data_IF_652530464209
#
_entry.id   IF_652530464209
#
_cell.length_a   1.000
_cell.length_b   1.000
_cell.length_c   1.000
_cell.angle_alpha   90.00
_cell.angle_beta   90.00
_cell.angle_gamma   90.00
#
_symmetry.space_group_name_H-M   'P 1'
#
loop_
_entity.id
_entity.type
_entity.pdbx_description
1 polymer ?
#
# COMPACT_ATOMS: atom_id res chain seq x y z
N UNK A 1 -7.18 15.15 30.21
CA UNK A 1 -5.87 14.38 30.37
C UNK A 1 -5.49 13.18 29.62
N UNK A 2 -4.65 13.40 27.96
CA UNK A 2 -4.86 12.81 27.16
C UNK A 2 -3.76 11.34 27.48
N UNK A 3 -4.45 10.13 27.86
CA UNK A 3 -3.89 8.96 28.10
C UNK A 3 -3.58 8.45 27.08
N UNK A 4 -2.12 8.41 26.62
CA UNK A 4 -1.43 7.64 25.60
C UNK A 4 -1.21 6.27 25.89
N UNK A 5 -1.69 5.67 24.66
CA UNK A 5 -1.93 4.24 25.33
C UNK A 5 -0.49 3.92 25.87
N UNK A 6 -0.16 2.81 27.15
CA UNK A 6 1.20 2.80 27.60
C UNK A 6 2.22 1.87 26.85
N UNK A 7 1.64 1.12 26.02
CA UNK A 7 1.66 0.51 24.93
C UNK A 7 2.42 0.79 23.53
N UNK A 8 2.27 2.17 22.97
CA UNK A 8 3.18 2.87 22.21
C UNK A 8 4.25 3.39 22.19
N UNK A 9 4.86 2.80 21.48
CA UNK A 9 6.53 3.56 21.16
C UNK A 9 6.34 3.84 19.52
N UNK A 10 7.12 4.66 20.13
CA UNK A 10 6.94 5.80 18.85
C UNK A 10 8.55 5.26 17.94
N UNK A 11 7.77 4.47 17.09
CA UNK A 11 8.59 3.71 15.60
C UNK A 11 9.08 4.85 14.48
N UNK A 12 10.63 4.65 14.50
CA UNK A 12 11.41 4.82 14.06
C UNK A 12 10.90 5.31 12.19
N UNK A 13 11.56 6.34 11.83
CA UNK A 13 11.26 6.24 10.02
C UNK A 13 12.39 4.89 9.10
N UNK A 14 13.00 4.55 9.71
CA UNK A 14 13.98 3.69 9.73
C UNK A 14 13.23 2.15 9.52
N UNK A 15 12.27 1.88 10.70
CA UNK A 15 11.84 0.64 11.09
C UNK A 15 10.98 1.12 10.20
N UNK A 16 10.06 2.18 10.02
CA UNK A 16 8.38 1.82 8.93
C UNK A 16 9.32 2.00 7.43
N UNK A 17 10.15 2.01 7.04
CA UNK A 17 10.83 2.18 5.74
C UNK A 17 10.89 0.63 5.14
N UNK A 18 12.22 0.16 6.56
CA UNK A 18 12.40 -0.70 5.94
C UNK A 18 11.90 -2.21 6.17
N UNK A 19 11.07 -2.13 7.69
CA UNK A 19 10.64 -3.43 8.06
C UNK A 19 8.88 -3.23 7.94
N UNK A 20 8.09 -2.23 8.73
CA UNK A 20 6.93 -2.17 8.63
C UNK A 20 6.00 -2.32 6.92
N UNK A 21 6.61 -0.97 6.08
CA UNK A 21 5.95 -0.94 5.12
C UNK A 21 5.95 -2.20 4.22
N UNK A 22 7.35 -2.75 3.83
CA UNK A 22 7.64 -4.13 3.25
C UNK A 22 6.77 -5.28 3.70
N UNK A 23 6.80 -5.25 5.05
CA UNK A 23 6.15 -6.41 5.52
C UNK A 23 4.47 -6.50 5.31
N UNK A 24 4.21 -4.92 5.42
CA UNK A 24 2.62 -5.05 5.11
C UNK A 24 2.28 -5.41 3.48
N UNK A 25 2.90 -4.66 2.55
CA UNK A 25 2.71 -4.93 1.87
C UNK A 25 2.86 -6.24 0.90
N UNK A 26 4.13 -6.75 1.41
CA UNK A 26 3.87 -8.34 1.20
C UNK A 26 2.59 -9.40 1.64
N UNK A 27 2.19 -8.94 2.65
CA UNK A 27 0.87 -9.72 3.49
C UNK A 27 -0.13 -9.30 2.50
N UNK A 28 -0.57 -8.09 1.86
CA UNK A 28 -1.54 -7.82 1.32
C UNK A 28 -1.54 -8.57 0.09
N UNK A 29 -0.29 -8.22 -0.94
CA UNK A 29 0.29 -8.62 -2.47
C UNK A 29 -0.06 -10.07 -2.54
N UNK A 30 0.27 -11.01 -1.15
CA UNK A 30 0.36 -12.36 -1.25
C UNK A 30 -1.75 -12.72 -0.93
N UNK A 31 -2.23 -11.85 -0.41
CA UNK A 31 -3.89 -12.16 -0.37
C UNK A 31 -4.19 -11.36 -1.57
N UNK A 32 -3.94 -10.61 -2.32
CA UNK A 32 -4.18 -10.42 -3.29
C UNK A 32 -4.35 -11.60 -4.61
N UNK A 33 -3.18 -11.61 -4.68
CA UNK A 33 -2.47 -12.79 -5.56
C UNK A 33 -3.31 -14.23 -5.68
N UNK A 34 -3.80 -14.62 -3.94
CA UNK A 34 -4.89 -15.83 -3.77
C UNK A 34 -6.50 -15.12 -4.59
N UNK A 35 -6.87 -14.05 -4.17
CA UNK A 35 -8.06 -13.82 -4.44
C UNK A 35 -8.05 -13.87 -6.11
N UNK A 36 -7.00 -12.90 -6.78
CA UNK A 36 -6.83 -12.96 -8.09
C UNK A 36 -6.92 -14.87 -8.82
N UNK A 37 -6.15 -15.66 -8.06
CA UNK A 37 -6.05 -17.18 -8.82
C UNK A 37 -7.50 -17.65 -8.20
N UNK A 38 -7.96 -16.92 -7.61
CA UNK A 38 -9.97 -17.62 -7.36
C UNK A 38 -10.95 -16.84 -8.57
N UNK A 39 -10.38 -15.97 -8.65
CA UNK A 39 -11.30 -15.22 -9.78
C UNK A 39 -11.37 -15.85 -11.26
N UNK A 40 -12.80 -16.19 -11.86
CA UNK A 40 -12.68 -16.22 -13.40
C UNK A 40 -12.99 -15.17 -14.19
N UNK A 41 -13.44 -13.94 -13.63
CA UNK A 41 -13.20 -12.62 -14.54
C UNK A 41 -12.49 -11.85 -13.89
N UNK A 42 -11.75 -10.81 -14.53
CA UNK A 42 -10.78 -9.92 -14.25
C UNK A 42 -11.30 -8.71 -14.95
N UNK A 43 -11.70 -7.52 -14.58
CA UNK A 43 -11.72 -6.18 -15.21
C UNK A 43 -10.18 -5.23 -14.77
N UNK A 44 -9.42 -4.76 -15.74
CA UNK A 44 -8.33 -3.77 -15.19
C UNK A 44 -8.92 -2.33 -15.54
N UNK A 45 -8.71 -1.29 -14.40
CA UNK A 45 -9.10 -0.09 -14.91
C UNK A 45 -7.57 0.44 -15.04
N UNK A 46 -7.48 1.61 -15.83
CA UNK A 46 -6.57 2.46 -15.85
C UNK A 46 -6.84 4.22 -15.38
N UNK A 47 -6.23 4.44 -14.62
CA UNK A 47 -6.22 6.50 -14.89
C UNK A 47 -4.49 6.53 -14.97
N UNK A 48 -4.79 7.59 -16.37
CA UNK A 48 -3.42 8.51 -16.64
C UNK A 48 -3.99 9.97 -16.56
N UNK A 49 -3.34 10.15 -15.96
CA UNK A 49 -3.34 11.82 -15.87
C UNK A 49 -2.05 12.23 -15.72
N UNK A 50 -2.08 13.45 -15.74
CA UNK A 50 -0.76 14.66 -15.98
C UNK A 50 -0.91 15.75 -14.99
N UNK A 51 0.39 16.01 -14.20
CA UNK A 51 0.50 17.44 -13.83
C UNK A 51 0.75 18.38 -14.29
N UNK A 52 0.28 19.90 -13.56
CA UNK A 52 0.37 21.20 -14.27
C UNK A 52 2.23 21.26 -14.72
N UNK A 53 3.05 20.29 -13.62
CA UNK A 53 4.47 20.49 -13.93
C UNK A 53 4.68 19.22 -14.54
N UNK A 54 4.02 18.90 -15.87
CA UNK A 54 4.30 18.03 -17.04
C UNK A 54 4.94 16.55 -16.65
N UNK A 55 4.23 16.32 -15.44
CA UNK A 55 4.64 15.01 -14.80
C UNK A 55 3.40 13.67 -15.37
N UNK A 56 3.61 12.64 -15.89
CA UNK A 56 3.28 11.40 -15.82
C UNK A 56 3.01 10.57 -14.88
N UNK A 57 1.47 10.44 -14.96
CA UNK A 57 0.90 9.51 -13.64
C UNK A 57 0.03 8.46 -14.09
N UNK A 58 0.32 6.86 -13.94
CA UNK A 58 -0.27 5.99 -14.21
C UNK A 58 -0.63 4.85 -13.21
N UNK A 59 -1.73 4.91 -12.21
CA UNK A 59 -2.24 3.95 -11.93
C UNK A 59 -3.31 2.82 -12.62
N UNK A 60 -3.09 1.41 -12.27
CA UNK A 60 -3.68 0.68 -12.08
C UNK A 60 -4.76 0.13 -11.00
N UNK A 61 -5.80 -0.66 -11.18
CA UNK A 61 -6.96 -1.15 -10.54
C UNK A 61 -7.38 -2.31 -11.24
#
# INVERSE_FOLDING_TARGET
MNVIDPTFAMTSRRTLSRTTIPRLYTATNNELKKFCNQSNFISLTLDIWTDRRLRAFFAMT
#
